data_IF_875362490025
#
_entry.id   IF_875362490025
#
_cell.length_a   1.000
_cell.length_b   1.000
_cell.length_c   1.000
_cell.angle_alpha   90.00
_cell.angle_beta   90.00
_cell.angle_gamma   90.00
#
_symmetry.space_group_name_H-M   'P 1'
#
loop_
_entity.id
_entity.type
_entity.pdbx_description
1 polymer ?
#
# COMPACT_ATOMS: atom_id res chain seq x y z
N UNK A 1 2.70 64.73 6.76
CA UNK A 1 2.40 63.97 8.08
C UNK A 1 1.07 63.07 7.45
N UNK A 2 1.64 61.66 7.92
CA UNK A 2 1.12 60.20 7.18
C UNK A 2 -0.79 60.47 8.11
N UNK A 3 -1.60 60.46 7.18
CA UNK A 3 -3.08 60.60 6.74
C UNK A 3 -2.87 58.81 7.69
N UNK A 4 -2.92 58.21 8.91
CA UNK A 4 -3.66 57.40 8.59
C UNK A 4 -4.79 56.97 8.92
N UNK A 5 -5.71 57.13 7.71
CA UNK A 5 -7.06 56.11 7.70
C UNK A 5 -6.83 54.30 7.29
N UNK A 6 -7.15 54.32 9.26
CA UNK A 6 -7.67 53.11 9.42
C UNK A 6 -8.76 52.59 9.36
N UNK A 7 -9.71 52.36 8.70
CA UNK A 7 -11.13 51.77 8.55
C UNK A 7 -11.03 50.48 8.12
N UNK A 8 -11.76 49.76 8.65
CA UNK A 8 -12.02 47.94 9.22
C UNK A 8 -12.87 47.31 8.17
N UNK A 9 -12.10 46.36 7.79
CA UNK A 9 -12.32 45.12 6.66
C UNK A 9 -12.88 43.82 7.63
N UNK A 10 -13.67 43.51 7.92
CA UNK A 10 -14.50 42.34 8.41
C UNK A 10 -14.82 41.62 7.18
N UNK A 11 -14.38 40.35 6.89
CA UNK A 11 -14.19 39.13 5.89
C UNK A 11 -14.84 37.70 6.41
N UNK A 12 -15.93 38.02 6.83
CA UNK A 12 -16.94 36.23 6.28
C UNK A 12 -16.51 34.83 6.39
N UNK A 13 -16.61 34.28 7.66
CA UNK A 13 -17.07 32.81 7.35
C UNK A 13 -16.84 32.40 5.81
N UNK A 14 -16.59 31.11 6.49
CA UNK A 14 -17.01 29.68 5.39
C UNK A 14 -16.77 29.36 4.54
N UNK A 15 -15.51 28.22 4.30
CA UNK A 15 -15.47 27.11 3.24
C UNK A 15 -15.38 25.79 3.95
N UNK A 16 -16.22 24.84 3.96
CA UNK A 16 -15.90 23.67 4.19
C UNK A 16 -15.09 23.58 2.43
N UNK A 17 -13.59 22.92 3.05
CA UNK A 17 -13.13 22.28 1.36
C UNK A 17 -12.18 20.85 1.80
N UNK A 18 -12.81 19.98 2.30
CA UNK A 18 -12.17 18.99 1.95
C UNK A 18 -13.11 17.70 1.23
N UNK A 19 -13.67 18.11 -0.05
CA UNK A 19 -14.15 17.19 -0.82
C UNK A 19 -12.88 16.36 -0.99
N UNK A 20 -13.38 15.08 -0.66
CA UNK A 20 -13.18 13.80 -1.16
C UNK A 20 -13.21 13.57 -2.63
N UNK A 21 -12.51 14.03 -3.52
CA UNK A 21 -12.79 13.92 -4.83
C UNK A 21 -11.41 13.20 -5.38
N UNK A 22 -11.61 12.14 -6.27
CA UNK A 22 -10.57 11.50 -7.63
C UNK A 22 -9.80 10.45 -7.03
N UNK A 23 -9.98 9.30 -7.07
CA UNK A 23 -9.81 9.34 -8.65
C UNK A 23 -9.87 7.93 -9.29
N UNK A 24 -10.96 7.74 -10.14
CA UNK A 24 -11.30 7.26 -11.32
C UNK A 24 -10.18 6.95 -11.78
N UNK A 25 -9.26 5.93 -12.16
CA UNK A 25 -8.28 5.50 -13.42
C UNK A 25 -8.61 4.10 -13.68
N UNK A 26 -9.44 3.79 -14.78
CA UNK A 26 -9.08 3.15 -15.33
C UNK A 26 -7.80 3.02 -16.65
N UNK A 27 -6.47 2.02 -15.90
CA UNK A 27 -5.57 2.69 -17.50
C UNK A 27 -4.77 1.06 -17.17
N UNK A 28 -5.59 0.23 -18.35
CA UNK A 28 -3.99 -0.44 -19.14
C UNK A 28 -3.10 -1.01 -18.76
N UNK A 29 -2.59 -1.95 -18.46
CA UNK A 29 -1.23 -3.10 -18.51
C UNK A 29 -0.35 -2.39 -19.67
N UNK A 30 0.61 -1.57 -18.52
CA UNK A 30 2.11 -1.99 -18.61
C UNK A 30 2.72 -2.49 -17.71
N UNK A 31 3.57 -3.47 -17.29
CA UNK A 31 4.12 -4.52 -16.77
C UNK A 31 5.75 -3.53 -16.21
N UNK A 32 6.03 -4.71 -15.24
CA UNK A 32 6.96 -4.05 -13.99
C UNK A 32 7.43 -3.16 -13.62
N UNK A 33 6.05 -2.57 -12.65
CA UNK A 33 6.04 -2.33 -11.31
C UNK A 33 4.89 -2.97 -10.60
N UNK A 34 5.45 -3.94 -9.50
CA UNK A 34 4.18 -4.81 -8.60
C UNK A 34 3.78 -4.14 -8.31
N UNK A 35 2.64 -3.20 -8.00
CA UNK A 35 1.43 -1.83 -7.36
C UNK A 35 1.37 -2.33 -6.19
N UNK A 36 1.43 -1.87 -5.27
CA UNK A 36 1.24 -2.30 -3.94
C UNK A 36 -0.18 -2.52 -3.64
N UNK A 37 -1.33 -2.28 -4.92
CA UNK A 37 -2.79 -3.28 -4.43
C UNK A 37 -2.77 -4.61 -5.06
N UNK A 38 -1.74 -5.02 -5.98
CA UNK A 38 -1.24 -6.00 -5.94
C UNK A 38 -0.55 -7.23 -5.16
N UNK A 39 0.30 -6.26 -4.54
CA UNK A 39 1.29 -7.02 -2.75
C UNK A 39 -0.39 -7.40 -1.97
N UNK A 40 -1.26 -6.67 -1.63
CA UNK A 40 -2.52 -6.79 -1.15
C UNK A 40 -3.21 -7.88 -1.58
N UNK A 41 -3.06 -8.45 -3.08
CA UNK A 41 -3.93 -9.92 -3.69
C UNK A 41 -3.07 -10.91 -2.78
N UNK A 42 -1.53 -10.98 -2.94
CA UNK A 42 -0.65 -11.64 -2.52
C UNK A 42 -1.01 -12.32 -1.36
N UNK A 43 -1.18 -13.29 -0.78
CA UNK A 43 -2.11 -13.87 0.28
C UNK A 43 -0.55 -15.19 0.69
N UNK A 44 -0.98 -15.81 1.66
CA UNK A 44 -0.53 -16.85 1.88
C UNK A 44 -1.34 -18.42 1.01
N UNK A 45 -0.87 -19.27 0.68
CA UNK A 45 -1.43 -20.57 -0.11
C UNK A 45 -2.30 -20.97 0.64
N UNK A 46 -2.00 -21.36 2.16
CA UNK A 46 -2.59 -21.61 3.46
C UNK A 46 -3.60 -21.32 3.76
N UNK A 47 -3.21 -20.36 4.30
CA UNK A 47 -4.08 -19.66 5.26
C UNK A 47 -4.66 -18.34 4.47
N UNK A 48 -4.13 -18.12 3.42
CA UNK A 48 -5.06 -16.60 2.73
C UNK A 48 -4.19 -15.53 3.89
N UNK A 49 -3.51 -15.35 4.64
CA UNK A 49 -2.86 -14.29 5.74
C UNK A 49 -2.24 -13.46 4.67
N UNK A 50 -2.24 -12.18 5.38
CA UNK A 50 -1.08 -11.59 5.20
C UNK A 50 0.48 -11.74 4.94
N UNK A 51 1.42 -11.43 3.74
CA UNK A 51 2.61 -11.97 3.55
C UNK A 51 3.62 -10.98 3.86
N UNK A 52 5.04 -10.96 3.69
CA UNK A 52 5.60 -10.29 3.96
C UNK A 52 6.93 -10.39 3.80
N UNK A 53 7.75 -9.44 2.35
CA UNK A 53 8.73 -10.25 1.97
C UNK A 53 10.40 -9.68 2.95
N UNK A 54 11.00 -10.90 2.95
CA UNK A 54 12.20 -10.94 3.91
C UNK A 54 13.19 -11.50 3.02
N UNK A 55 13.98 -10.39 2.50
CA UNK A 55 15.26 -10.99 1.32
C UNK A 55 14.56 -11.18 0.38
N UNK A 56 15.16 -12.82 -0.17
CA UNK A 56 14.66 -13.86 -1.06
C UNK A 56 13.83 -14.83 -0.30
N UNK A 57 12.64 -14.20 0.32
CA UNK A 57 11.61 -15.41 0.66
C UNK A 57 10.58 -14.29 1.55
N UNK A 58 9.09 -15.10 1.25
CA UNK A 58 7.90 -14.47 1.55
C UNK A 58 7.48 -15.34 2.77
N UNK A 59 7.40 -14.41 3.87
CA UNK A 59 6.76 -14.89 5.08
C UNK A 59 5.45 -14.73 5.49
N UNK A 60 5.09 -15.80 6.01
CA UNK A 60 3.72 -15.43 6.26
C UNK A 60 3.50 -14.67 8.13
N UNK A 61 2.93 -13.90 7.97
CA UNK A 61 2.79 -13.43 9.18
C UNK A 61 1.41 -14.18 10.61
N UNK A 62 1.08 -15.34 9.89
CA UNK A 62 0.12 -15.62 10.72
C UNK A 62 0.94 -17.06 11.23
N UNK A 63 0.55 -17.83 10.15
CA UNK A 63 1.68 -19.30 9.93
C UNK A 63 2.99 -19.56 9.76
N UNK A 64 3.92 -18.54 9.66
CA UNK A 64 5.27 -18.11 10.01
C UNK A 64 5.76 -19.22 8.57
N UNK A 65 5.18 -19.67 8.09
CA UNK A 65 5.93 -20.44 6.84
C UNK A 65 7.04 -19.68 5.97
N UNK A 66 7.62 -19.65 5.54
CA UNK A 66 8.71 -18.81 4.55
C UNK A 66 8.89 -19.34 3.25
N UNK A 67 8.13 -18.94 1.73
CA UNK A 67 8.24 -18.84 0.85
C UNK A 67 9.70 -18.84 -0.02
N UNK A 68 10.62 -19.58 -0.54
CA UNK A 68 11.40 -18.71 -1.29
C UNK A 68 11.18 -18.34 -2.39
N UNK A 69 11.76 -16.80 -3.00
CA UNK A 69 11.95 -16.31 -3.91
C UNK A 69 12.81 -17.14 -4.74
N UNK A 70 12.55 -17.26 -6.15
CA UNK A 70 13.63 -17.86 -7.23
C UNK A 70 13.49 -16.88 -8.69
N UNK A 71 14.42 -16.23 -8.79
CA UNK A 71 14.83 -15.61 -10.24
C UNK A 71 13.59 -14.28 -10.05
N UNK A 72 13.12 -13.43 -8.73
CA UNK A 72 12.23 -12.82 -8.34
C UNK A 72 10.64 -13.16 -8.64
N UNK A 73 10.89 -14.91 -8.85
CA UNK A 73 9.06 -14.81 -8.60
C UNK A 73 9.03 -16.04 -7.54
N UNK A 74 7.93 -15.41 -6.83
CA UNK A 74 7.77 -16.19 -5.12
C UNK A 74 6.89 -17.82 -5.59
N UNK A 75 7.80 -18.79 -4.96
CA UNK A 75 7.51 -19.72 -4.90
C UNK A 75 6.59 -19.78 -4.36
N UNK A 76 5.04 -19.71 -4.19
CA UNK A 76 3.84 -19.96 -3.49
C UNK A 76 3.23 -21.93 -3.29
N UNK A 77 4.51 -22.55 -3.08
CA UNK A 77 4.00 -24.02 -3.41
C UNK A 77 4.05 -24.24 -1.75
N UNK A 78 3.04 -25.07 -0.92
CA UNK A 78 3.13 -25.49 -0.06
C UNK A 78 3.99 -26.41 0.47
N UNK A 79 4.42 -27.41 -0.48
CA UNK A 79 5.80 -28.11 -0.24
C UNK A 79 7.08 -28.10 -0.26
N UNK A 80 7.27 -26.46 -0.48
CA UNK A 80 8.44 -25.71 -0.90
C UNK A 80 8.65 -24.97 0.14
N UNK A 81 7.96 -24.73 0.93
CA UNK A 81 7.48 -23.80 2.11
C UNK A 81 8.42 -24.29 3.22
N UNK A 82 9.51 -23.51 3.72
CA UNK A 82 9.90 -23.92 5.09
C UNK A 82 9.53 -23.68 6.13
N UNK A 83 9.54 -24.26 7.20
CA UNK A 83 8.91 -24.78 8.83
C UNK A 83 9.02 -23.11 8.96
N UNK A 84 8.20 -22.68 10.52
CA UNK A 84 9.03 -21.47 11.20
C UNK A 84 9.53 -21.82 12.33
N UNK A 85 10.75 -21.60 12.31
CA UNK A 85 11.76 -22.43 13.27
C UNK A 85 11.36 -21.74 14.82
N UNK A 86 11.04 -22.54 15.44
CA UNK A 86 10.13 -22.56 16.93
C UNK A 86 11.14 -22.24 17.86
#
# INVERSE_FOLDING_TARGET
MVYKHRAPGIETKKTKKTKKTKETKETQLEGLVVDAELLKILACPLDKAPVKLEGDRIVCTRCGRRYPVRDGIPVMLVDEAEMPTR
#
